data_IF_732834494226
#
_entry.id   IF_732834494226
#
_cell.length_a   1.000
_cell.length_b   1.000
_cell.length_c   1.000
_cell.angle_alpha   90.00
_cell.angle_beta   90.00
_cell.angle_gamma   90.00
#
_symmetry.space_group_name_H-M   'P 1'
#
loop_
_entity.id
_entity.type
_entity.pdbx_description
1 polymer ?
#
# COMPACT_ATOMS: atom_id res chain seq x y z
N UNK A 1 10.72 0.82 18.52
CA UNK A 1 9.36 0.97 17.14
C UNK A 1 8.78 1.87 17.65
N UNK A 2 8.53 2.88 16.63
CA UNK A 2 7.43 3.96 16.99
C UNK A 2 6.76 3.86 18.35
N UNK A 3 5.81 2.93 18.76
CA UNK A 3 5.10 2.90 19.61
C UNK A 3 3.19 2.92 19.24
N UNK A 4 3.83 2.89 17.69
CA UNK A 4 2.31 3.44 17.66
C UNK A 4 1.10 2.09 16.82
N UNK A 5 1.63 0.66 17.43
CA UNK A 5 0.91 0.07 17.19
C UNK A 5 -0.37 -0.59 17.44
N UNK A 6 -0.71 -0.20 18.69
CA UNK A 6 -2.29 -0.17 19.24
C UNK A 6 -2.80 0.87 18.95
N UNK A 7 -2.38 2.45 18.48
CA UNK A 7 -3.23 3.01 17.29
C UNK A 7 -3.51 2.63 16.20
N UNK A 8 -2.71 2.23 15.47
CA UNK A 8 -2.89 1.85 13.82
C UNK A 8 -4.21 0.63 13.94
N UNK A 9 -3.80 -0.55 14.85
CA UNK A 9 -5.06 -1.51 14.90
C UNK A 9 -6.58 -1.25 15.34
N UNK A 10 -6.23 0.09 15.58
CA UNK A 10 -7.94 0.47 15.89
C UNK A 10 -8.66 1.16 14.42
N UNK A 11 -7.36 1.13 13.28
CA UNK A 11 -8.55 1.11 12.14
C UNK A 11 -8.69 0.22 11.53
N UNK A 12 -8.43 -0.90 12.21
CA UNK A 12 -8.54 -2.53 11.55
C UNK A 12 -9.42 -3.47 11.81
N UNK A 13 -9.98 -4.16 10.83
CA UNK A 13 -10.67 -5.68 11.17
C UNK A 13 -9.84 -6.39 11.27
N UNK A 14 -9.95 -7.36 12.69
CA UNK A 14 -9.39 -8.89 12.29
C UNK A 14 -9.90 -9.87 11.38
N UNK A 15 -9.13 -10.56 10.69
CA UNK A 15 -9.37 -11.77 9.90
C UNK A 15 -8.93 -12.85 9.91
N UNK A 16 -10.14 -14.12 10.90
CA UNK A 16 -9.20 -15.31 11.39
C UNK A 16 -9.22 -16.23 10.40
N UNK A 17 -9.50 -16.12 9.39
CA UNK A 17 -9.68 -16.98 7.96
C UNK A 17 -9.64 -16.73 6.54
N UNK A 18 -10.18 -17.50 5.97
CA UNK A 18 -10.50 -17.91 4.44
C UNK A 18 -12.09 -18.53 4.61
N UNK A 19 -12.21 -17.50 3.73
CA UNK A 19 -13.88 -18.18 3.13
C UNK A 19 -13.92 -18.72 1.74
N UNK A 20 -14.24 -19.86 1.24
CA UNK A 20 -14.45 -20.32 0.00
C UNK A 20 -15.52 -20.16 -0.57
N UNK A 21 -15.56 -19.94 -1.63
CA UNK A 21 -16.98 -20.02 -2.44
C UNK A 21 -16.87 -21.02 -3.47
N UNK A 22 -17.72 -22.23 -3.47
CA UNK A 22 -17.93 -23.52 -4.65
C UNK A 22 -18.97 -23.06 -5.51
N UNK A 23 -18.84 -23.56 -6.89
CA UNK A 23 -19.17 -23.28 -8.07
C UNK A 23 -21.20 -23.83 -7.44
N UNK A 24 -21.09 -24.62 -6.96
CA UNK A 24 -22.23 -25.31 -6.54
C UNK A 24 -23.38 -24.43 -5.20
N UNK A 25 -22.53 -23.39 -4.74
CA UNK A 25 -22.93 -22.47 -3.64
C UNK A 25 -22.63 -22.92 -2.29
N UNK A 26 -21.45 -24.16 -2.53
CA UNK A 26 -21.14 -24.19 -0.99
C UNK A 26 -20.21 -23.21 -0.17
N UNK A 27 -20.14 -23.04 1.22
CA UNK A 27 -19.08 -22.35 1.93
C UNK A 27 -18.18 -23.21 2.93
N UNK A 28 -16.83 -23.02 2.61
CA UNK A 28 -15.91 -24.24 3.41
C UNK A 28 -15.01 -22.83 4.29
N UNK A 29 -15.01 -22.71 5.63
CA UNK A 29 -14.05 -22.01 6.38
C UNK A 29 -12.66 -22.84 6.51
N UNK A 30 -11.75 -22.18 6.46
CA UNK A 30 -10.11 -22.39 7.33
C UNK A 30 -9.64 -21.50 7.69
N UNK A 31 -9.33 -21.36 9.17
CA UNK A 31 -8.42 -20.63 9.94
C UNK A 31 -7.07 -20.60 9.07
N UNK A 32 -6.56 -19.63 9.74
CA UNK A 32 -5.16 -18.83 9.28
C UNK A 32 -3.82 -20.04 9.91
N UNK A 33 -4.44 -20.23 11.55
CA UNK A 33 -3.39 -20.80 12.36
C UNK A 33 -4.45 -20.87 13.95
N UNK A 34 -3.58 -20.87 14.80
CA UNK A 34 -4.21 -21.40 16.42
C UNK A 34 -5.56 -19.67 16.32
N UNK A 35 -5.89 -20.20 17.54
CA UNK A 35 -6.74 -19.39 18.33
C UNK A 35 -6.06 -17.93 18.46
N UNK A 36 -6.23 -16.89 18.04
CA UNK A 36 -5.91 -15.40 18.28
C UNK A 36 -5.28 -15.35 16.72
N UNK A 37 -4.91 -16.17 16.04
CA UNK A 37 -3.45 -15.88 14.95
C UNK A 37 -4.61 -15.06 13.73
N UNK A 38 -4.33 -13.76 13.70
CA UNK A 38 -5.10 -13.30 12.50
C UNK A 38 -4.50 -12.40 11.51
N UNK A 39 -4.70 -12.14 10.68
CA UNK A 39 -4.58 -11.01 9.58
C UNK A 39 -5.44 -9.64 10.20
N UNK A 40 -5.02 -8.13 9.54
CA UNK A 40 -5.72 -7.31 9.75
C UNK A 40 -6.16 -6.68 8.48
N UNK A 41 -7.06 -6.16 7.96
CA UNK A 41 -8.15 -5.88 6.52
C UNK A 41 -7.76 -4.13 7.44
N UNK A 42 -7.31 -3.39 6.37
CA UNK A 42 -7.26 -1.95 6.59
C UNK A 42 -7.62 -1.27 5.54
N UNK A 43 -8.02 0.03 5.31
CA UNK A 43 -8.31 1.35 4.36
C UNK A 43 -6.82 1.71 3.98
N UNK A 44 -6.47 1.87 2.93
CA UNK A 44 -5.32 2.20 2.07
C UNK A 44 -5.17 3.62 2.64
N UNK A 45 -6.29 4.35 2.19
CA UNK A 45 -6.43 5.39 2.42
C UNK A 45 -5.88 5.79 3.69
N UNK A 46 -6.79 5.44 4.90
CA UNK A 46 -6.68 6.06 6.29
C UNK A 46 -5.22 5.13 6.71
N UNK A 47 -4.69 4.57 6.39
CA UNK A 47 -3.22 3.84 6.57
C UNK A 47 -2.74 4.90 6.16
N UNK A 48 -2.52 5.39 5.12
CA UNK A 48 -1.66 6.33 4.39
C UNK A 48 -1.62 8.09 5.03
N UNK A 49 -2.90 8.52 5.61
CA UNK A 49 -3.18 9.63 6.41
C UNK A 49 -2.63 9.10 7.62
N UNK A 50 -2.74 8.08 8.50
CA UNK A 50 -2.31 7.65 9.63
C UNK A 50 -0.45 7.82 9.41
N UNK A 51 0.07 7.57 8.56
CA UNK A 51 1.66 7.79 8.46
C UNK A 51 1.61 9.17 7.93
N UNK A 52 1.28 9.96 7.13
CA UNK A 52 1.42 10.77 7.25
C UNK A 52 1.57 12.12 8.61
N UNK A 53 0.41 11.61 9.23
CA UNK A 53 -0.01 12.48 10.25
C UNK A 53 1.25 11.85 11.52
N UNK A 54 1.72 10.99 11.67
CA UNK A 54 2.68 9.92 12.22
C UNK A 54 3.91 10.33 12.52
N UNK A 55 4.27 10.46 11.12
CA UNK A 55 6.23 11.17 10.87
C UNK A 55 5.99 12.73 10.65
N UNK A 56 4.84 13.46 10.71
CA UNK A 56 4.86 15.01 10.61
C UNK A 56 4.82 15.30 12.00
N UNK A 57 4.06 14.74 12.92
CA UNK A 57 4.45 14.43 14.65
C UNK A 57 5.74 14.25 15.06
N UNK A 58 6.78 12.94 14.13
CA UNK A 58 7.59 13.06 14.53
C UNK A 58 9.19 13.84 14.13
N UNK A 59 8.44 15.04 13.60
CA UNK A 59 9.13 16.14 13.02
C UNK A 59 9.87 16.11 11.64
N UNK A 60 9.23 14.79 10.65
CA UNK A 60 9.53 14.91 9.14
C UNK A 60 8.66 15.54 8.15
N UNK A 61 9.60 16.16 7.28
CA UNK A 61 8.69 17.18 6.54
C UNK A 61 8.16 16.52 4.98
N UNK A 62 7.31 16.54 4.67
CA UNK A 62 6.81 15.74 3.43
C UNK A 62 6.12 17.16 2.92
N UNK A 63 6.45 16.90 1.49
CA UNK A 63 6.74 17.28 0.01
C UNK A 63 5.92 16.80 -0.61
N UNK A 64 4.52 17.28 -0.68
CA UNK A 64 3.68 16.57 -1.85
C UNK A 64 3.88 17.54 -2.99
N UNK A 65 3.04 16.59 -4.35
CA UNK A 65 3.20 17.31 -5.53
C UNK A 65 4.70 17.66 -5.93
N UNK A 66 5.68 16.17 -5.54
CA UNK A 66 6.70 16.64 -6.16
C UNK A 66 7.34 15.05 -6.70
N UNK A 67 7.27 15.16 -8.09
CA UNK A 67 6.90 14.31 -8.82
C UNK A 67 8.76 13.91 -9.10
N UNK A 68 9.55 12.66 -8.99
CA UNK A 68 11.11 13.01 -9.28
C UNK A 68 11.36 12.73 -10.68
N UNK A 69 12.03 13.53 -11.65
CA UNK A 69 12.48 13.83 -12.94
C UNK A 69 13.89 12.54 -13.09
N UNK A 70 13.41 12.30 -14.16
CA UNK A 70 14.35 11.33 -14.91
C UNK A 70 15.34 11.98 -16.25
N UNK A 71 14.98 13.11 -16.32
CA UNK A 71 15.74 13.80 -17.28
C UNK A 71 16.40 15.01 -16.81
N UNK A 72 15.28 15.55 -15.37
CA UNK A 72 16.28 16.48 -14.16
C UNK A 72 17.06 16.14 -13.22
N UNK A 73 17.16 14.62 -13.19
CA UNK A 73 17.97 14.04 -12.24
C UNK A 73 19.44 13.74 -12.53
N UNK A 74 20.49 14.33 -11.98
CA UNK A 74 22.16 14.07 -12.48
C UNK A 74 22.64 13.49 -10.93
N UNK A 75 22.65 12.22 -11.21
CA UNK A 75 23.63 11.49 -9.93
C UNK A 75 25.06 11.78 -10.04
N UNK A 76 25.59 11.81 -11.25
CA UNK A 76 27.09 12.26 -11.23
C UNK A 76 27.56 13.62 -10.48
N UNK A 77 26.19 14.70 -10.42
CA UNK A 77 26.10 15.96 -10.09
C UNK A 77 25.81 15.34 -8.44
N UNK A 78 25.15 14.41 -7.82
CA UNK A 78 25.05 14.42 -6.63
C UNK A 78 23.43 15.40 -7.07
N UNK A 79 22.62 15.70 -7.80
CA UNK A 79 21.68 16.11 -7.50
C UNK A 79 20.45 15.05 -8.16
N UNK A 80 19.49 15.46 -7.13
CA UNK A 80 17.99 15.13 -7.62
C UNK A 80 16.84 15.81 -8.22
N UNK A 81 15.96 16.21 -8.66
CA UNK A 81 15.01 16.75 -9.45
C UNK A 81 13.78 16.45 -9.20
N UNK A 82 12.71 17.34 -8.45
CA UNK A 82 11.33 16.69 -8.91
C UNK A 82 10.54 18.09 -9.55
N UNK A 83 9.48 17.27 -9.75
CA UNK A 83 8.81 18.48 -10.90
C UNK A 83 7.22 18.55 -9.94
N UNK A 84 6.76 19.85 -10.11
CA UNK A 84 5.34 19.91 -9.15
C UNK A 84 4.07 19.83 -11.36
N UNK A 85 3.08 19.36 -10.29
CA UNK A 85 2.22 19.69 -10.95
C UNK A 85 1.83 21.22 -11.97
N UNK A 86 2.40 22.18 -11.98
CA UNK A 86 2.73 23.54 -12.38
C UNK A 86 3.34 23.07 -13.58
N UNK A 87 4.21 22.98 -13.45
CA UNK A 87 5.69 22.68 -14.13
C UNK A 87 7.19 22.80 -13.25
N UNK A 88 6.85 23.36 -11.96
CA UNK A 88 8.15 23.78 -11.15
C UNK A 88 9.39 22.87 -11.36
N UNK A 89 10.24 23.15 -11.23
CA UNK A 89 11.85 22.47 -10.80
C UNK A 89 11.62 23.19 -8.74
N UNK A 90 11.94 21.55 -8.42
CA UNK A 90 12.30 21.36 -7.19
C UNK A 90 13.98 20.59 -7.33
N UNK A 91 15.06 20.88 -6.83
CA UNK A 91 16.77 20.51 -6.88
C UNK A 91 16.82 20.16 -5.74
N UNK A 92 17.48 18.82 -5.17
CA UNK A 92 17.86 18.70 -3.38
C UNK A 92 19.09 18.05 -4.21
N UNK A 93 20.24 19.08 -3.38
CA UNK A 93 21.45 18.59 -3.75
C UNK A 93 21.98 17.50 -2.57
N UNK A 94 22.87 16.21 -3.08
CA UNK A 94 23.46 15.00 -2.09
C UNK A 94 24.49 15.16 -1.93
N UNK A 95 24.11 15.81 -0.71
CA UNK A 95 25.85 15.75 0.41
C UNK A 95 26.12 14.45 0.51
N UNK A 96 27.55 14.69 0.88
CA UNK A 96 28.16 13.33 1.18
C UNK A 96 27.34 12.37 2.16
N UNK A 97 26.91 13.60 3.22
CA UNK A 97 25.99 12.92 4.33
C UNK A 97 24.80 12.77 4.09
N UNK A 98 24.27 13.18 2.62
CA UNK A 98 22.65 12.94 2.61
C UNK A 98 21.77 11.39 2.19
N UNK A 99 21.66 10.68 2.61
CA UNK A 99 21.51 9.47 2.35
C UNK A 99 19.50 9.73 1.91
N UNK A 100 19.79 8.69 0.78
CA UNK A 100 17.97 8.57 0.27
C UNK A 100 18.11 7.24 0.20
N UNK A 101 16.41 7.40 0.45
CA UNK A 101 15.56 6.01 0.31
C UNK A 101 14.69 5.94 -0.27
N UNK A 102 14.62 4.94 -1.50
CA UNK A 102 13.56 5.00 -2.00
C UNK A 102 12.21 3.80 -2.02
N UNK A 103 11.51 4.87 -1.60
CA UNK A 103 9.85 4.40 -1.37
C UNK A 103 9.22 4.44 -2.44
N UNK A 104 9.41 4.44 -3.66
CA UNK A 104 8.39 5.37 -4.69
C UNK A 104 7.82 4.40 -5.41
N UNK A 105 7.51 2.68 -4.80
CA UNK A 105 6.66 1.80 -5.72
C UNK A 105 7.24 0.61 -6.14
N UNK A 106 5.98 0.30 -6.86
CA UNK A 106 6.89 -0.89 -7.91
C UNK A 106 7.13 -0.06 -9.00
N UNK A 107 6.85 1.09 -9.78
CA UNK A 107 7.02 1.42 -11.03
C UNK A 107 8.24 2.25 -10.65
N UNK A 108 9.44 2.57 -9.68
CA UNK A 108 10.30 3.97 -9.19
C UNK A 108 11.40 4.18 -10.09
N UNK A 109 10.99 5.80 -10.04
CA UNK A 109 11.81 6.03 -10.61
C UNK A 109 12.85 6.81 -10.19
N UNK A 110 13.33 6.38 -9.19
CA UNK A 110 14.65 6.43 -8.65
C UNK A 110 15.25 5.24 -8.76
N UNK A 111 14.57 3.90 -9.05
CA UNK A 111 15.29 2.44 -9.99
C UNK A 111 15.77 3.08 -11.25
N UNK A 112 14.73 3.43 -12.11
CA UNK A 112 15.24 3.84 -13.03
C UNK A 112 16.53 4.92 -13.80
N UNK A 113 16.55 5.73 -12.72
CA UNK A 113 17.82 6.94 -12.78
C UNK A 113 18.98 6.29 -12.37
N UNK A 114 18.90 5.55 -11.11
CA UNK A 114 20.25 4.37 -10.92
C UNK A 114 20.58 3.77 -12.12
N UNK A 115 19.46 3.04 -12.59
CA UNK A 115 19.86 2.49 -13.91
C UNK A 115 20.41 2.96 -14.98
N UNK A 116 19.88 4.09 -15.45
CA UNK A 116 20.32 4.87 -16.29
C UNK A 116 21.81 5.23 -16.09
N UNK A 117 22.10 5.44 -14.73
CA UNK A 117 23.68 6.27 -14.61
C UNK A 117 24.26 4.41 -14.65
N UNK A 118 23.94 3.67 -14.80
CA UNK A 118 24.51 2.05 -14.48
C UNK A 118 24.75 1.36 -13.17
N UNK A 119 24.38 2.30 -12.35
CA UNK A 119 24.31 1.58 -10.75
C UNK A 119 24.34 0.46 -10.33
N UNK A 120 22.95 0.20 -11.26
CA UNK A 120 22.29 -0.77 -10.65
C UNK A 120 21.43 -1.42 -12.28
N UNK A 121 21.17 -2.72 -12.38
CA UNK A 121 20.63 -3.77 -13.46
C UNK A 121 19.54 -4.10 -12.60
N UNK A 122 18.30 -3.37 -13.35
CA UNK A 122 16.79 -4.92 -12.70
C UNK A 122 16.28 -5.35 -14.20
N UNK A 123 14.93 -6.47 -13.90
CA UNK A 123 14.19 -6.71 -14.58
C UNK A 123 13.11 -6.65 -14.52
N UNK A 124 11.86 -6.43 -15.60
CA UNK A 124 10.16 -6.36 -15.41
C UNK A 124 9.49 -7.43 -16.03
N UNK A 125 8.73 -8.02 -15.25
CA UNK A 125 7.92 -9.20 -15.75
C UNK A 125 6.31 -8.55 -15.94
N UNK A 126 5.73 -8.67 -17.05
CA UNK A 126 4.42 -8.19 -16.56
C UNK A 126 3.75 -9.82 -16.48
N UNK A 127 2.44 -10.05 -15.39
CA UNK A 127 2.18 -10.99 -15.69
C UNK A 127 0.59 -10.82 -16.26
N UNK A 128 -0.04 -12.17 -17.33
CA UNK A 128 -1.13 -12.11 -18.11
C UNK A 128 -2.40 -12.19 -17.23
N UNK A 129 -2.24 -11.70 -16.03
CA UNK A 129 -3.54 -11.61 -15.29
C UNK A 129 -3.56 -10.29 -14.84
N UNK A 130 -5.03 -9.53 -14.57
CA UNK A 130 -5.41 -7.84 -14.18
C UNK A 130 -6.34 -8.48 -12.95
N UNK A 131 -6.83 -7.26 -12.52
CA UNK A 131 -7.58 -6.80 -11.38
C UNK A 131 -8.77 -6.00 -11.70
N UNK A 132 -9.91 -6.12 -10.90
CA UNK A 132 -11.01 -5.33 -10.79
C UNK A 132 -11.52 -5.20 -9.55
N UNK A 133 -11.66 -3.80 -9.25
CA UNK A 133 -12.20 -3.67 -7.87
C UNK A 133 -14.16 -3.41 -7.70
N UNK A 134 -14.40 -4.44 -6.95
CA UNK A 134 -15.90 -4.20 -7.36
C UNK A 134 -16.68 -4.16 -5.67
N UNK A 135 -16.99 -3.27 -5.17
CA UNK A 135 -18.01 -2.85 -3.58
C UNK A 135 -18.83 -3.78 -3.66
N UNK A 136 -19.06 -4.65 -2.59
CA UNK A 136 -20.15 -4.85 -2.10
C UNK A 136 -20.87 -4.09 -1.36
N UNK A 137 -21.77 -3.69 -1.29
CA UNK A 137 -22.94 -2.43 -0.36
C UNK A 137 -23.40 -3.65 0.94
N UNK A 138 -23.08 -2.68 1.92
CA UNK A 138 -23.91 -2.75 3.23
C UNK A 138 -25.74 -3.20 2.95
N UNK A 139 -25.97 -4.25 3.53
CA UNK A 139 -27.58 -4.46 3.35
C UNK A 139 -27.97 -3.85 4.57
N UNK A 140 -29.14 -3.68 4.56
CA UNK A 140 -30.11 -3.38 5.72
C UNK A 140 -29.54 -4.13 6.86
N UNK A 141 -29.82 -3.38 8.13
CA UNK A 141 -29.50 -4.36 9.39
C UNK A 141 -30.80 -5.02 9.55
N UNK A 142 -31.00 -6.46 9.66
CA UNK A 142 -31.73 -7.41 10.21
C UNK A 142 -31.61 -8.19 11.29
N UNK A 143 -32.45 -9.07 11.65
CA UNK A 143 -31.86 -10.31 12.46
C UNK A 143 -31.70 -11.22 11.92
N UNK A 144 -31.30 -11.55 10.21
CA UNK A 144 -30.27 -12.46 9.89
C UNK A 144 -29.00 -11.70 9.53
N UNK A 145 -29.40 -10.38 9.07
CA UNK A 145 -27.95 -9.20 9.13
C UNK A 145 -28.23 -8.19 9.98
N UNK A 146 -27.17 -8.96 11.49
CA UNK A 146 -27.66 -7.76 12.50
C UNK A 146 -26.21 -6.69 12.56
N UNK A 147 -25.46 -7.08 11.28
CA UNK A 147 -24.11 -5.70 11.52
C UNK A 147 -24.23 -5.35 9.90
N UNK A 148 -25.24 -5.26 9.24
CA UNK A 148 -25.97 -5.12 7.64
C UNK A 148 -25.10 -5.69 6.84
N UNK A 149 -23.82 -6.67 7.17
CA UNK A 149 -22.86 -7.16 6.25
C UNK A 149 -23.43 -8.56 5.61
N UNK A 150 -23.48 -8.53 4.38
CA UNK A 150 -24.09 -9.53 3.59
C UNK A 150 -23.31 -11.57 3.58
N UNK A 151 -22.39 -10.60 3.78
CA UNK A 151 -21.06 -11.94 4.01
C UNK A 151 -20.78 -12.31 5.78
N UNK A 152 -20.59 -13.38 6.09
CA UNK A 152 -19.68 -13.42 7.47
C UNK A 152 -18.37 -12.88 7.93
N UNK A 153 -18.44 -11.79 8.40
CA UNK A 153 -17.82 -10.80 8.91
C UNK A 153 -16.58 -11.88 9.52
N UNK A 154 -15.03 -11.39 9.52
CA UNK A 154 -13.88 -11.87 9.77
C UNK A 154 -13.05 -13.06 9.05
N UNK A 155 -13.37 -13.41 7.96
CA UNK A 155 -12.54 -13.93 6.86
C UNK A 155 -12.84 -13.35 5.52
N UNK A 156 -11.29 -13.48 4.75
CA UNK A 156 -11.32 -13.37 3.35
C UNK A 156 -12.28 -13.87 2.47
N UNK A 157 -13.28 -13.77 1.81
CA UNK A 157 -13.99 -14.79 1.03
C UNK A 157 -13.57 -15.04 -0.51
N UNK A 158 -12.82 -15.94 -0.83
CA UNK A 158 -12.24 -16.28 -2.12
C UNK A 158 -13.41 -17.24 -2.93
N UNK A 159 -13.57 -16.91 -3.89
CA UNK A 159 -14.22 -17.69 -5.42
C UNK A 159 -13.42 -18.02 -6.53
N UNK A 160 -12.80 -19.37 -5.98
CA UNK A 160 -11.10 -19.59 -7.38
C UNK A 160 -12.76 -20.40 -8.06
N UNK A 161 -11.65 -20.23 -9.39
CA UNK A 161 -12.91 -20.17 -10.86
C UNK A 161 -11.74 -21.24 -11.23
N UNK A 162 -10.02 -21.27 -11.55
CA UNK A 162 -9.13 -22.17 -11.96
C UNK A 162 -8.04 -20.69 -12.28
#
# INVERSE_FOLDING_TARGET
MLGVKEELLSYTVPVYGRTMHDLNGTTTYTPYGREGECNFCVDRSKLNEFWNDTVEKAGASIHFDRALSLEHTNLEDRRLCFIDSAGGEHSVDLSPDTAVIGCDGAGSRLRYALSNAGAVSFTEELIGHEYKEVPFVALSTSAEHPEGSAMHNGSIHIWPRG
#
